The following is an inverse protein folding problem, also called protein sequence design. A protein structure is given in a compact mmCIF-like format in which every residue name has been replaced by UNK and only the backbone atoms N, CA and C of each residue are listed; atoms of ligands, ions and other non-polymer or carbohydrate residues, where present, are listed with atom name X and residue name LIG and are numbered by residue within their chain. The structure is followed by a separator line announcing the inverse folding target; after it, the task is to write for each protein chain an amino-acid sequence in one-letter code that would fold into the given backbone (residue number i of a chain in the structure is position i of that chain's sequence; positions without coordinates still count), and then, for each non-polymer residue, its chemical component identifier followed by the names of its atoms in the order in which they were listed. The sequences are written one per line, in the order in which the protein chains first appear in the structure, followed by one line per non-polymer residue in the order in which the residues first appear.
data_IF_896635981276
#
_entry.id   IF_896635981276
#
_cell.length_a   1.000
_cell.length_b   1.000
_cell.length_c   1.000
_cell.angle_alpha   90.00
_cell.angle_beta   90.00
_cell.angle_gamma   90.00
#
_symmetry.space_group_name_H-M   'P 1'
#
loop_
_entity.id
_entity.type
_entity.pdbx_description
1 polymer ?
#
# COMPACT_ATOMS: atom_id res chain seq x y z
N UNK A 1 21.94 3.63 77.37
CA UNK A 1 20.97 4.37 76.73
C UNK A 1 21.58 3.67 75.14
N UNK A 2 21.22 2.47 74.82
CA UNK A 2 21.43 2.36 73.44
C UNK A 2 20.27 2.47 72.56
N UNK A 3 20.42 3.32 71.46
CA UNK A 3 19.57 3.68 70.23
C UNK A 3 19.72 2.23 69.12
N UNK A 4 18.68 1.91 69.10
CA UNK A 4 18.48 0.92 67.59
C UNK A 4 17.97 1.58 66.67
N UNK A 5 18.72 1.66 65.64
CA UNK A 5 19.11 1.82 64.39
C UNK A 5 18.08 0.98 63.52
N UNK A 6 16.87 1.16 63.42
CA UNK A 6 15.82 0.26 62.21
C UNK A 6 16.43 1.13 60.38
N UNK A 7 17.04 -0.09 59.90
CA UNK A 7 17.45 -0.29 58.35
C UNK A 7 15.62 -0.52 57.86
N UNK A 8 14.87 0.50 56.99
CA UNK A 8 14.07 -0.11 56.06
C UNK A 8 15.14 -0.36 54.70
N UNK A 9 15.23 -1.59 54.70
CA UNK A 9 15.52 -2.23 52.67
C UNK A 9 14.50 -2.03 52.33
N UNK A 10 13.80 -0.41 51.65
CA UNK A 10 12.57 -0.47 50.24
C UNK A 10 13.41 -1.45 49.09
N UNK A 11 12.72 -1.97 49.06
CA UNK A 11 12.53 -3.42 47.72
C UNK A 11 11.81 -2.83 46.49
N UNK A 12 13.55 -2.03 45.69
CA UNK A 12 12.55 -1.54 44.05
C UNK A 12 11.90 -2.98 43.34
N UNK A 13 10.52 -2.82 43.06
CA UNK A 13 10.23 -3.52 42.04
C UNK A 13 10.24 -2.68 40.93
N UNK A 14 10.89 -2.98 40.19
CA UNK A 14 11.32 -2.65 38.74
C UNK A 14 10.45 -3.24 37.33
N UNK A 15 9.54 -2.72 37.40
CA UNK A 15 8.06 -3.13 36.72
C UNK A 15 8.85 -3.02 34.90
N UNK A 16 9.40 -4.10 35.05
CA UNK A 16 9.21 -4.59 33.06
C UNK A 16 7.82 -4.42 32.66
N UNK A 17 7.44 -3.39 31.50
CA UNK A 17 6.43 -2.83 30.70
C UNK A 17 7.28 -3.55 29.75
N UNK A 18 7.13 -5.26 29.71
CA UNK A 18 6.62 -5.54 28.37
C UNK A 18 5.96 -5.24 27.49
N UNK A 19 6.41 -4.33 26.82
CA UNK A 19 5.52 -3.82 25.44
C UNK A 19 5.13 -5.25 24.56
N UNK A 20 3.62 -5.22 25.20
CA UNK A 20 2.88 -6.12 24.09
C UNK A 20 3.24 -5.95 22.96
N UNK A 21 3.92 -7.32 22.34
CA UNK A 21 4.04 -7.42 20.61
C UNK A 21 2.75 -7.13 19.76
N UNK A 22 2.90 -6.13 18.65
CA UNK A 22 1.72 -6.09 17.97
C UNK A 22 1.25 -6.98 17.90
N UNK A 23 -0.28 -7.19 17.67
CA UNK A 23 -0.89 -8.16 17.17
C UNK A 23 -1.05 -8.30 15.13
N UNK A 24 -1.30 -9.48 15.23
CA UNK A 24 -1.77 -9.68 13.49
C UNK A 24 -2.37 -8.38 12.98
N UNK A 25 -3.95 -8.52 13.81
CA UNK A 25 -4.93 -7.41 13.02
C UNK A 25 -4.23 -6.04 13.24
N UNK A 26 -3.38 -5.73 14.67
CA UNK A 26 -3.06 -3.96 14.48
C UNK A 26 -1.52 -4.06 13.06
N UNK A 27 -1.11 -4.92 13.13
CA UNK A 27 0.06 -5.13 11.86
C UNK A 27 -0.59 -4.70 10.59
N UNK A 28 -1.82 -5.39 10.30
CA UNK A 28 -2.67 -5.35 9.45
C UNK A 28 -3.33 -4.26 9.05
N UNK A 29 -3.76 -3.88 9.96
CA UNK A 29 -3.98 -2.28 10.13
C UNK A 29 -3.37 -1.29 9.99
N UNK A 30 -2.13 -1.47 10.26
CA UNK A 30 -1.56 -0.47 9.63
C UNK A 30 -0.46 -0.62 8.35
N UNK A 31 -0.61 -2.27 7.93
CA UNK A 31 -0.36 -2.05 6.55
C UNK A 31 -1.57 -1.54 5.23
N UNK A 32 -3.01 -1.89 6.00
CA UNK A 32 -3.73 -1.33 5.24
C UNK A 32 -4.15 -0.33 5.14
N UNK A 33 -4.08 0.53 6.05
CA UNK A 33 -4.59 1.67 6.43
C UNK A 33 -3.64 2.78 5.89
N UNK A 34 -2.01 2.64 5.99
CA UNK A 34 -1.13 3.70 5.64
C UNK A 34 -0.45 3.12 4.79
N UNK A 35 -0.34 1.93 4.16
CA UNK A 35 0.86 1.30 3.08
C UNK A 35 -0.19 1.03 1.97
N UNK A 36 -0.83 0.32 1.63
CA UNK A 36 -1.30 -0.48 1.27
C UNK A 36 -2.76 0.50 0.47
N UNK A 37 -3.21 1.13 1.05
CA UNK A 37 -4.34 2.10 0.78
C UNK A 37 -5.28 1.24 0.12
N UNK A 38 -6.10 0.16 0.43
CA UNK A 38 -7.13 -0.74 0.15
C UNK A 38 -8.27 0.24 -0.26
N UNK A 39 -8.69 1.26 1.05
CA UNK A 39 -9.81 2.03 1.21
C UNK A 39 -9.60 3.35 -0.27
N UNK A 40 -8.74 2.81 -1.27
CA UNK A 40 -9.09 4.05 -2.73
C UNK A 40 -9.87 3.68 -3.70
N UNK A 41 -9.98 2.32 -3.63
CA UNK A 41 -10.61 1.16 -4.86
C UNK A 41 -11.31 0.48 -4.02
N UNK A 42 -11.87 -0.23 -2.63
CA UNK A 42 -12.24 -0.96 -1.60
C UNK A 42 -13.94 -0.25 -1.36
N UNK A 43 -13.21 0.97 -0.93
CA UNK A 43 -14.37 2.16 -0.34
C UNK A 43 -15.35 2.87 -1.32
N UNK A 44 -16.42 2.73 -1.27
CA UNK A 44 -17.25 3.86 -1.75
C UNK A 44 -17.38 5.09 -1.60
N UNK A 45 -16.96 6.10 -2.35
CA UNK A 45 -17.43 7.56 -2.33
C UNK A 45 -18.96 8.36 -1.62
N UNK A 46 -18.86 9.35 -1.29
CA UNK A 46 -19.79 9.75 -0.64
C UNK A 46 -19.79 11.21 -0.67
N UNK A 47 -20.25 11.80 -1.29
CA UNK A 47 -19.56 13.51 -1.76
C UNK A 47 -18.21 13.94 -1.84
N UNK A 48 -17.60 12.68 -2.67
CA UNK A 48 -16.29 13.09 -3.64
C UNK A 48 -15.68 12.26 -2.38
N UNK A 49 -15.55 12.12 -0.92
CA UNK A 49 -14.70 11.48 -0.32
C UNK A 49 -15.16 10.04 0.30
N UNK A 50 -14.46 9.49 1.14
CA UNK A 50 -14.46 7.96 1.64
C UNK A 50 -15.32 7.79 2.22
N UNK A 51 -16.66 7.07 1.80
CA UNK A 51 -17.74 6.70 2.82
C UNK A 51 -17.22 6.00 3.53
N UNK A 52 -16.97 6.20 4.69
CA UNK A 52 -16.51 5.08 5.95
C UNK A 52 -17.52 4.34 6.73
N UNK A 53 -18.70 4.66 6.94
CA UNK A 53 -19.67 3.68 7.24
C UNK A 53 -20.37 2.59 6.46
N UNK A 54 -19.70 2.77 5.04
CA UNK A 54 -19.49 1.35 4.41
C UNK A 54 -18.41 1.52 3.60
N UNK A 55 -17.16 1.69 4.47
CA UNK A 55 -15.65 0.93 4.15
C UNK A 55 -15.78 -0.37 4.13
N UNK A 56 -15.20 -0.43 3.01
CA UNK A 56 -14.56 -2.00 2.35
C UNK A 56 -15.57 -2.81 1.56
N UNK A 57 -17.04 -1.58 0.80
CA UNK A 57 -18.48 -2.26 1.16
C UNK A 57 -18.43 -2.33 -1.01
N UNK A 58 -17.08 -2.16 -1.35
CA UNK A 58 -17.11 -1.64 -2.58
C UNK A 58 -16.72 -0.69 -3.20
N UNK A 59 -15.70 -0.32 -4.07
CA UNK A 59 -15.47 0.95 -4.78
C UNK A 59 -16.95 1.89 -5.98
N UNK A 60 -16.53 2.79 -5.76
CA UNK A 60 -17.15 3.61 -6.64
C UNK A 60 -16.27 3.88 -8.27
N UNK A 61 -15.67 3.87 -8.36
CA UNK A 61 -14.43 4.03 -9.33
C UNK A 61 -14.97 2.64 -10.40
N UNK A 62 -14.90 2.84 -11.61
CA UNK A 62 -15.23 1.94 -12.89
C UNK A 62 -13.77 2.13 -13.59
N UNK A 63 -13.28 0.82 -13.98
CA UNK A 63 -12.24 0.84 -14.55
C UNK A 63 -12.73 0.21 -15.77
N UNK A 64 -13.02 0.91 -17.03
CA UNK A 64 -13.72 0.59 -18.21
C UNK A 64 -12.50 0.57 -19.42
N UNK A 65 -11.90 -0.86 -19.58
CA UNK A 65 -10.81 -0.70 -20.48
C UNK A 65 -11.07 -1.74 -21.83
N UNK A 66 -10.53 -1.71 -22.91
CA UNK A 66 -10.49 -2.80 -23.87
C UNK A 66 -10.28 -4.12 -23.03
N UNK A 67 -9.67 -4.39 -22.29
CA UNK A 67 -9.62 -5.84 -21.66
C UNK A 67 -10.44 -5.88 -20.66
N UNK A 68 -11.45 -5.06 -20.26
CA UNK A 68 -12.19 -5.25 -18.72
C UNK A 68 -12.60 -4.53 -18.58
N UNK A 69 -13.75 -4.95 -17.96
CA UNK A 69 -14.60 -3.71 -17.04
C UNK A 69 -14.63 -4.12 -15.64
N UNK A 70 -14.18 -3.60 -14.72
CA UNK A 70 -14.27 -3.52 -13.02
C UNK A 70 -13.86 -2.42 -12.24
N UNK A 71 -14.60 -3.28 -11.00
CA UNK A 71 -14.53 -2.27 -10.15
C UNK A 71 -14.26 -2.97 -8.43
N UNK A 72 -13.92 -2.39 -7.75
CA UNK A 72 -13.48 -2.76 -6.60
C UNK A 72 -14.41 -3.32 -6.13
N UNK A 73 -13.71 -4.95 -5.45
CA UNK A 73 -14.79 -5.76 -5.18
C UNK A 73 -15.51 -5.21 -3.45
N UNK A 74 -16.65 -5.81 -3.03
CA UNK A 74 -16.45 -5.81 -1.71
C UNK A 74 -15.88 -6.82 -1.12
N UNK A 75 -14.97 -6.39 0.35
CA UNK A 75 -14.38 -6.80 0.67
C UNK A 75 -14.57 -7.29 2.27
N UNK A 76 -15.43 -6.83 2.48
CA UNK A 76 -16.04 -7.34 3.71
C UNK A 76 -16.58 -8.28 4.33
N UNK A 77 -16.55 -9.14 5.22
CA UNK A 77 -16.71 -10.35 5.96
C UNK A 77 -18.31 -10.52 5.56
N UNK A 78 -18.81 -10.16 4.49
CA UNK A 78 -20.31 -10.39 3.84
C UNK A 78 -20.61 -11.61 3.44
N UNK A 79 -21.16 -12.48 4.18
CA UNK A 79 -21.24 -13.97 3.38
C UNK A 79 -21.83 -13.62 1.28
N UNK A 80 -22.69 -13.02 1.38
CA UNK A 80 -23.15 -13.24 0.19
C UNK A 80 -22.62 -12.18 -0.88
N UNK A 81 -22.38 -11.49 -0.39
CA UNK A 81 -21.62 -10.30 -1.02
C UNK A 81 -20.37 -9.95 -0.91
N UNK A 82 -19.78 -10.35 0.04
CA UNK A 82 -18.28 -10.02 0.41
C UNK A 82 -17.58 -11.29 0.27
N UNK A 83 -16.05 -10.88 0.98
CA UNK A 83 -15.68 -12.50 1.07
C UNK A 83 -16.02 -13.46 2.38
N UNK A 84 -16.99 -13.12 3.11
CA UNK A 84 -16.95 -13.97 4.15
C UNK A 84 -17.01 -15.42 4.09
N UNK A 85 -17.53 -16.10 3.30
CA UNK A 85 -17.33 -17.24 2.51
C UNK A 85 -16.22 -18.10 2.23
N UNK A 86 -15.22 -17.31 2.01
CA UNK A 86 -13.84 -17.26 1.60
C UNK A 86 -12.96 -17.73 2.84
N UNK A 87 -12.06 -18.74 2.75
CA UNK A 87 -11.11 -18.88 3.35
C UNK A 87 -9.77 -18.07 3.50
N UNK A 88 -9.23 -18.14 5.02
CA UNK A 88 -7.69 -17.38 4.95
C UNK A 88 -6.79 -17.57 3.91
N UNK A 89 -6.74 -19.19 3.83
CA UNK A 89 -5.78 -19.10 2.06
C UNK A 89 -6.16 -19.14 0.79
N UNK A 90 -7.81 -18.59 0.31
CA UNK A 90 -8.28 -18.35 -0.43
C UNK A 90 -8.10 -16.76 -0.70
N UNK A 91 -8.13 -15.89 0.64
CA UNK A 91 -7.40 -14.42 0.62
C UNK A 91 -5.90 -14.39 0.35
N UNK A 92 -5.10 -14.74 0.80
CA UNK A 92 -3.60 -15.29 0.64
C UNK A 92 -2.91 -15.19 -1.19
N UNK A 93 -3.93 -16.24 -1.30
CA UNK A 93 -4.07 -16.55 -2.72
C UNK A 93 -4.20 -15.55 -3.59
N UNK A 94 -5.39 -14.80 -3.40
CA UNK A 94 -5.84 -14.05 -3.98
C UNK A 94 -4.67 -12.58 -4.27
N UNK A 95 -4.10 -12.34 -2.70
CA UNK A 95 -3.62 -11.20 -2.80
C UNK A 95 -2.14 -11.59 -3.60
N UNK A 96 -1.44 -13.41 -3.46
CA UNK A 96 -0.13 -13.20 -4.11
C UNK A 96 -0.10 -13.35 -5.48
N UNK A 97 -1.23 -14.39 -5.85
CA UNK A 97 -1.64 -14.88 -7.20
C UNK A 97 -2.85 -14.40 -8.57
N UNK A 98 -3.23 -13.63 -7.80
CA UNK A 98 -4.30 -12.55 -8.12
C UNK A 98 -5.82 -13.78 -8.43
N UNK A 99 -5.59 -15.34 -7.83
CA UNK A 99 -6.87 -15.81 -8.01
C UNK A 99 -7.65 -15.81 -7.22
N UNK A 100 -9.03 -15.90 -7.45
CA UNK A 100 -10.36 -16.10 -6.90
C UNK A 100 -10.42 -17.52 -6.57
N UNK A 101 -11.67 -17.81 -5.29
CA UNK A 101 -11.98 -19.50 -5.53
C UNK A 101 -12.68 -19.95 -6.43
N UNK A 102 -12.98 -18.96 -7.67
CA UNK A 102 -14.01 -19.71 -8.47
C UNK A 102 -12.54 -20.07 -9.88
N UNK A 103 -11.12 -19.67 -9.61
CA UNK A 103 -10.36 -19.89 -10.40
C UNK A 103 -10.31 -18.37 -11.36
N UNK A 104 -11.36 -18.01 -11.24
CA UNK A 104 -10.68 -16.90 -12.12
C UNK A 104 -9.78 -15.92 -11.71
N UNK A 105 -8.90 -15.30 -12.70
CA UNK A 105 -7.54 -14.37 -12.58
C UNK A 105 -8.11 -12.77 -12.13
N UNK A 106 -8.30 -12.05 -11.16
CA UNK A 106 -8.51 -10.54 -11.55
C UNK A 106 -7.55 -9.63 -12.23
N UNK A 107 -8.27 -8.88 -12.61
CA UNK A 107 -7.82 -8.06 -13.59
C UNK A 107 -6.29 -7.32 -13.03
N UNK A 108 -5.74 -6.40 -13.80
CA UNK A 108 -4.17 -6.08 -13.72
C UNK A 108 -4.47 -4.48 -12.63
N UNK A 109 -6.11 -4.42 -12.72
CA UNK A 109 -6.35 -3.32 -11.60
C UNK A 109 -6.31 -3.55 -10.07
N UNK A 110 -6.69 -4.73 -9.52
CA UNK A 110 -6.21 -5.62 -8.03
C UNK A 110 -4.55 -5.93 -8.91
N UNK A 111 -3.97 -5.32 -7.78
CA UNK A 111 -2.34 -4.91 -8.39
C UNK A 111 -1.54 -5.69 -7.27
N UNK A 112 -2.07 -7.31 -7.94
CA UNK A 112 -1.97 -8.40 -6.63
C UNK A 112 -0.20 -9.08 -7.44
N UNK A 113 0.00 -8.60 -8.19
CA UNK A 113 1.97 -8.62 -8.69
C UNK A 113 2.58 -7.84 -7.67
N UNK A 114 1.92 -6.56 -6.60
CA UNK A 114 2.74 -5.56 -5.90
C UNK A 114 2.78 -6.68 -4.85
N UNK A 115 1.69 -7.69 -4.08
CA UNK A 115 1.67 -8.22 -3.27
C UNK A 115 1.84 -9.87 -3.33
N UNK A 116 3.34 -10.06 -3.60
CA UNK A 116 4.04 -11.19 -4.12
C UNK A 116 5.01 -11.16 -3.34
N UNK A 117 5.30 -9.68 -2.96
CA UNK A 117 6.97 -9.54 -2.10
C UNK A 117 6.50 -9.84 -0.55
N UNK A 118 4.98 -9.62 0.13
CA UNK A 118 4.65 -9.74 1.19
C UNK A 118 5.03 -10.89 1.68
N UNK A 119 6.03 -10.64 3.31
CA UNK A 119 6.03 -11.22 3.87
C UNK A 119 5.08 -12.32 4.51
N UNK A 120 5.60 -13.59 5.12
CA UNK A 120 4.04 -14.89 5.60
C UNK A 120 3.27 -14.15 6.59
N UNK A 121 4.19 -13.05 7.60
CA UNK A 121 3.55 -12.75 9.01
C UNK A 121 2.53 -11.26 8.07
N UNK A 122 3.09 -10.63 7.48
CA UNK A 122 2.37 -9.52 6.59
C UNK A 122 0.59 -10.11 6.13
N UNK A 123 1.37 -11.02 4.84
CA UNK A 123 0.41 -11.30 4.28
C UNK A 123 -0.93 -12.02 5.45
N UNK A 124 -0.27 -12.72 6.37
CA UNK A 124 -1.47 -13.22 7.80
C UNK A 124 -2.34 -11.85 8.10
N UNK A 125 -1.19 -11.25 8.46
CA UNK A 125 -1.93 -9.83 8.98
C UNK A 125 -2.67 -8.98 8.26
N UNK A 126 -2.42 -8.92 6.91
CA UNK A 126 -3.66 -8.34 5.79
C UNK A 126 -4.57 -8.98 6.06
N UNK A 127 -5.23 -9.90 5.70
CA UNK A 127 -5.89 -11.09 5.93
C UNK A 127 -6.58 -11.10 7.47
N UNK A 128 -5.84 -11.04 8.67
CA UNK A 128 -6.53 -11.02 9.49
C UNK A 128 -7.29 -10.31 9.86
N UNK A 129 -6.94 -8.57 9.46
CA UNK A 129 -7.49 -7.28 9.15
C UNK A 129 -8.29 -7.12 8.48
N UNK A 130 -8.64 -7.51 6.98
CA UNK A 130 -9.25 -7.53 6.51
C UNK A 130 -10.41 -8.16 6.91
N UNK A 131 -10.83 -9.23 7.25
CA UNK A 131 -11.69 -10.42 7.83
C UNK A 131 -12.51 -9.88 9.16
N UNK A 132 -11.52 -9.24 10.03
CA UNK A 132 -12.05 -8.16 11.42
C UNK A 132 -13.03 -6.82 10.74
N UNK A 133 -13.13 -6.37 9.91
CA UNK A 133 -14.18 -5.39 9.13
C UNK A 133 -15.56 -5.87 9.67
N UNK A 134 -16.43 -4.54 9.54
CA UNK A 134 -17.83 -4.80 10.18
C UNK A 134 -18.32 -5.59 8.56
N UNK A 135 -19.37 -6.50 8.59
CA UNK A 135 -20.09 -7.15 7.09
C UNK A 135 -20.99 -6.06 7.04
N UNK A 136 -20.74 -5.70 5.45
CA UNK A 136 -21.68 -4.56 4.99
C UNK A 136 -22.24 -5.32 3.59
N UNK A 137 -23.40 -5.62 3.61
CA UNK A 137 -23.67 -6.18 2.21
C UNK A 137 -24.36 -5.50 0.85
N UNK A 138 -23.42 -5.74 0.23
CA UNK A 138 -23.38 -4.68 -1.22
C UNK A 138 -22.83 -5.54 -2.30
N UNK A 139 -24.15 -5.59 -3.40
CA UNK A 139 -23.71 -6.08 -4.47
C UNK A 139 -23.06 -5.35 -5.26
N UNK A 140 -21.62 -5.27 -5.74
CA UNK A 140 -21.33 -5.02 -6.35
C UNK A 140 -21.27 -6.00 -8.21
N UNK A 141 -21.29 -4.70 -9.16
CA UNK A 141 -21.29 -5.55 -10.21
C UNK A 141 -20.56 -6.28 -10.44
N UNK A 142 -20.61 -7.61 -11.47
CA UNK A 142 -19.90 -8.64 -11.81
C UNK A 142 -18.63 -7.95 -12.85
N UNK A 143 -17.39 -8.51 -12.43
CA UNK A 143 -16.27 -7.65 -13.61
C UNK A 143 -16.40 -8.82 -14.89
N UNK A 144 -15.93 -7.65 -15.49
CA UNK A 144 -16.54 -8.57 -17.01
C UNK A 144 -15.14 -8.71 -17.71
N UNK A 145 -14.74 -9.70 -18.32
CA UNK A 145 -13.30 -9.93 -18.91
C UNK A 145 -14.03 -9.72 -20.55
N UNK A 146 -12.94 -9.26 -21.68
CA UNK A 146 -13.09 -8.94 -22.86
C UNK A 146 -12.09 -9.67 -23.78
N UNK A 147 -10.65 -9.23 -22.89
CA UNK A 147 -9.39 -9.77 -23.46
C UNK A 147 -8.66 -10.76 -22.91
N UNK A 148 -7.45 -11.59 -22.66
CA UNK A 148 -6.45 -11.72 -22.39
C UNK A 148 -6.02 -10.48 -21.56
N UNK A 149 -5.60 -10.59 -20.36
CA UNK A 149 -4.83 -9.75 -19.30
C UNK A 149 -3.52 -10.02 -19.49
N UNK A 150 -2.49 -8.92 -19.32
CA UNK A 150 -1.24 -8.69 -18.93
C UNK A 150 -1.02 -8.17 -17.53
N UNK A 151 0.39 -9.06 -17.46
CA UNK A 151 0.41 -8.93 -15.60
C UNK A 151 2.07 -8.54 -16.47
N UNK A 152 2.78 -7.59 -15.13
CA UNK A 152 3.64 -7.20 -15.09
C UNK A 152 4.69 -7.33 -13.73
N UNK A 153 5.52 -8.36 -13.51
CA UNK A 153 5.43 -8.59 -12.49
C UNK A 153 6.75 -7.60 -12.26
N UNK A 154 6.83 -7.27 -10.89
CA UNK A 154 7.74 -6.54 -10.53
C UNK A 154 8.93 -6.29 -10.13
N UNK A 155 10.19 -6.25 -11.08
CA UNK A 155 11.79 -7.16 -10.38
C UNK A 155 12.14 -6.81 -9.27
N UNK A 156 12.50 -8.39 -8.81
CA UNK A 156 13.20 -8.49 -7.37
C UNK A 156 12.06 -8.64 -6.17
N UNK A 157 10.29 -8.53 -6.75
CA UNK A 157 9.36 -8.39 -5.71
C UNK A 157 8.97 -9.61 -6.42
N UNK A 158 8.98 -10.97 -6.60
CA UNK A 158 8.10 -11.73 -7.52
C UNK A 158 7.83 -13.36 -6.51
N UNK A 159 8.82 -12.77 -4.98
CA UNK A 159 8.91 -13.44 -3.92
C UNK A 159 8.76 -13.20 -3.04
N UNK A 160 8.34 -13.71 -2.01
CA UNK A 160 7.95 -13.34 -0.04
C UNK A 160 9.52 -12.65 0.04
N UNK A 161 9.53 -11.68 0.70
CA UNK A 161 11.01 -11.15 1.93
C UNK A 161 10.77 -12.06 2.95
N UNK A 162 11.13 -12.05 3.47
CA UNK A 162 12.06 -12.50 4.87
C UNK A 162 12.05 -11.53 6.00
N UNK A 163 11.88 -11.74 7.19
CA UNK A 163 11.74 -10.64 8.66
C UNK A 163 13.73 -10.28 8.41
N UNK A 164 14.28 -10.91 7.87
CA UNK A 164 15.63 -10.71 8.06
C UNK A 164 16.06 -9.46 6.90
N UNK A 165 15.15 -9.20 6.02
CA UNK A 165 15.30 -8.61 5.09
C UNK A 165 14.83 -7.24 5.68
N UNK A 166 13.94 -7.35 6.38
CA UNK A 166 13.21 -6.22 6.40
C UNK A 166 13.77 -5.32 7.98
N UNK A 167 15.24 -5.58 8.11
CA UNK A 167 16.36 -4.88 8.96
C UNK A 167 16.71 -4.31 8.05
N UNK A 168 16.58 -4.55 6.87
CA UNK A 168 17.48 -2.99 6.25
C UNK A 168 16.85 -2.52 5.65
N UNK A 169 17.26 -0.86 5.58
CA UNK A 169 16.28 0.29 5.72
C UNK A 169 16.37 0.44 3.82
N UNK A 170 17.14 0.43 3.23
CA UNK A 170 17.06 0.16 1.80
C UNK A 170 15.97 -1.09 1.13
N UNK A 171 16.00 -2.24 1.52
CA UNK A 171 15.33 -3.37 1.47
C UNK A 171 13.77 -3.02 2.00
N UNK A 172 13.86 -3.02 3.04
CA UNK A 172 12.39 -2.19 4.10
C UNK A 172 11.59 -1.17 3.14
N UNK A 173 12.38 -0.23 2.19
CA UNK A 173 11.81 0.71 1.45
C UNK A 173 11.42 0.36 0.52
N UNK A 174 12.29 -0.63 -0.33
CA UNK A 174 11.73 -1.37 -1.61
C UNK A 174 10.52 -2.27 -1.26
N UNK A 175 10.13 -3.18 -0.32
CA UNK A 175 9.12 -3.51 -0.24
C UNK A 175 7.94 -2.91 0.50
N UNK A 176 8.22 -1.49 1.16
CA UNK A 176 6.99 -0.29 1.28
C UNK A 176 6.77 -0.12 0.00
N UNK A 177 7.42 0.32 -0.67
CA UNK A 177 7.36 1.15 -1.68
C UNK A 177 6.39 0.13 -2.75
N UNK A 178 6.85 -1.07 -2.69
CA UNK A 178 6.56 -2.04 -3.53
C UNK A 178 4.69 -2.55 -3.25
N UNK A 179 4.51 -2.58 -1.69
CA UNK A 179 3.26 -2.75 -1.30
C UNK A 179 2.35 -1.26 -1.63
N UNK A 180 2.89 -0.22 -1.86
CA UNK A 180 2.25 0.90 -2.01
C UNK A 180 1.76 1.58 -3.23
N UNK A 181 2.64 0.39 -4.28
CA UNK A 181 2.08 0.59 -5.56
C UNK A 181 3.30 1.76 -6.13
N UNK A 182 4.23 2.34 -5.59
CA UNK A 182 4.85 4.00 -6.13
C UNK A 182 5.17 2.96 -7.90
N UNK A 183 5.91 2.05 -8.43
CA UNK A 183 6.17 1.90 -9.38
C UNK A 183 4.86 1.59 -10.96
N UNK A 184 3.94 1.22 -10.02
CA UNK A 184 2.81 1.37 -11.01
C UNK A 184 2.29 2.31 -11.89
N UNK A 185 2.81 3.78 -11.23
CA UNK A 185 3.02 4.62 -11.66
C UNK A 185 4.08 5.78 -12.59
N UNK A 186 5.05 5.72 -11.20
CA UNK A 186 6.14 6.32 -11.78
C UNK A 186 7.07 5.07 -12.74
N UNK A 187 6.96 4.05 -13.12
CA UNK A 187 7.38 3.64 -14.60
C UNK A 187 6.37 2.76 -15.13
N UNK A 188 5.54 3.84 -15.53
CA UNK A 188 4.59 3.46 -16.74
C UNK A 188 4.91 4.51 -17.52
N UNK A 189 5.09 3.99 -18.87
CA UNK A 189 5.34 4.99 -20.24
C UNK A 189 4.15 6.17 -20.28
N UNK A 190 4.86 6.97 -21.57
CA UNK A 190 3.11 8.07 -21.69
C UNK A 190 2.32 7.67 -22.32
N UNK A 191 2.56 6.55 -23.26
CA UNK A 191 1.54 5.50 -23.76
C UNK A 191 0.84 4.35 -23.26
N UNK A 192 1.10 4.69 -21.61
CA UNK A 192 0.21 3.65 -20.97
C UNK A 192 1.08 2.02 -20.55
N UNK A 193 1.92 1.67 -21.54
CA UNK A 193 2.37 0.44 -21.24
C UNK A 193 3.50 0.78 -19.53
N UNK A 194 3.28 -0.51 -18.85
CA UNK A 194 4.03 -0.68 -17.86
C UNK A 194 5.43 -1.15 -18.27
N UNK A 195 6.67 -0.63 -18.17
CA UNK A 195 7.83 -1.06 -18.40
C UNK A 195 9.12 -1.00 -17.64
N UNK A 196 9.20 -1.43 -16.43
CA UNK A 196 9.81 -1.79 -15.47
C UNK A 196 11.21 -1.54 -15.17
N UNK A 197 11.94 -2.57 -16.88
CA UNK A 197 12.96 -2.55 -17.35
C UNK A 197 13.72 -1.34 -17.46
N UNK A 198 13.48 -0.50 -18.65
CA UNK A 198 13.74 0.42 -19.50
C UNK A 198 13.09 2.06 -18.72
N UNK A 199 11.95 1.89 -18.46
CA UNK A 199 11.22 3.14 -17.86
C UNK A 199 11.31 3.10 -15.84
N UNK A 200 12.09 2.40 -15.26
CA UNK A 200 11.80 2.28 -13.74
C UNK A 200 11.93 3.81 -13.09
N UNK A 201 11.08 4.20 -12.37
CA UNK A 201 11.17 5.78 -12.09
C UNK A 201 11.10 6.76 -12.92
N UNK A 202 11.22 6.29 -13.96
CA UNK A 202 11.33 7.35 -15.35
C UNK A 202 10.05 8.67 -14.81
N UNK A 203 8.72 7.84 -14.53
CA UNK A 203 7.27 8.74 -14.98
C UNK A 203 6.98 8.96 -16.49
N UNK A 204 6.17 10.07 -16.49
CA UNK A 204 5.99 10.94 -17.86
C UNK A 204 4.33 10.05 -18.08
N UNK A 205 4.10 9.42 -17.42
CA UNK A 205 2.18 8.63 -17.63
C UNK A 205 1.57 9.78 -17.71
N UNK A 206 0.29 10.11 -18.17
CA UNK A 206 -0.88 11.24 -17.94
C UNK A 206 -1.55 10.75 -17.50
N UNK A 207 -2.56 11.12 -15.99
CA UNK A 207 -3.67 10.82 -15.36
C UNK A 207 -4.54 11.80 -15.54
N UNK A 208 -6.00 11.25 -16.27
CA UNK A 208 -6.92 12.48 -16.30
C UNK A 208 -8.12 11.96 -15.38
N UNK A 209 -8.77 12.66 -14.97
CA UNK A 209 -10.05 12.89 -13.60
C UNK A 209 -10.71 13.65 -13.29
N UNK A 210 -11.31 14.09 -12.30
CA UNK A 210 -12.17 15.10 -11.57
C UNK A 210 -11.17 16.05 -11.50
N UNK A 211 -9.66 15.55 -11.07
CA UNK A 211 -8.59 16.63 -10.71
C UNK A 211 -8.00 17.45 -11.75
N UNK A 212 -8.40 17.07 -12.82
CA UNK A 212 -7.82 17.61 -14.02
C UNK A 212 -7.03 16.54 -14.89
N UNK A 213 -5.93 17.03 -15.35
CA UNK A 213 -4.68 16.10 -16.51
C UNK A 213 -3.41 16.62 -14.85
N UNK A 214 -2.70 15.34 -15.02
CA UNK A 214 -1.53 15.10 -14.02
C UNK A 214 -0.60 13.68 -14.84
N UNK A 215 0.70 14.15 -14.23
CA UNK A 215 1.71 13.59 -14.83
C UNK A 215 2.96 12.76 -13.76
N UNK A 216 3.02 11.57 -14.09
CA UNK A 216 4.26 10.99 -13.04
C UNK A 216 5.06 11.56 -12.52
N UNK A 217 5.94 12.16 -11.67
CA UNK A 217 7.05 12.41 -11.77
C UNK A 217 7.99 11.22 -12.07
N UNK A 218 9.00 11.82 -12.59
CA UNK A 218 10.50 10.98 -12.22
C UNK A 218 11.03 11.00 -10.55
N UNK A 219 11.33 10.10 -10.87
CA UNK A 219 11.33 9.62 -9.18
C UNK A 219 13.19 9.17 -8.88
N UNK A 220 13.40 8.88 -10.43
CA UNK A 220 15.25 8.50 -9.95
C UNK A 220 15.87 9.22 -9.44
N UNK A 221 17.15 9.12 -9.17
CA UNK A 221 18.33 9.88 -8.55
C UNK A 221 18.96 11.18 -9.90
N UNK A 222 18.07 11.03 -10.89
CA UNK A 222 18.95 12.22 -11.78
C UNK A 222 18.61 13.41 -11.08
N UNK A 223 19.43 14.57 -11.36
CA UNK A 223 19.53 15.68 -10.74
C UNK A 223 19.06 16.62 -11.31
N UNK A 224 18.65 16.91 -12.58
CA UNK A 224 18.03 18.00 -12.92
C UNK A 224 16.13 17.28 -13.67
N UNK A 225 16.08 16.06 -14.03
CA UNK A 225 14.64 15.49 -14.38
C UNK A 225 14.09 14.51 -13.08
N UNK A 226 14.99 14.05 -12.01
CA UNK A 226 14.34 13.06 -10.64
C UNK A 226 14.48 13.68 -9.62
N UNK A 227 14.95 13.17 -9.02
CA UNK A 227 14.67 13.48 -7.51
C UNK A 227 16.64 13.58 -7.27
N UNK A 228 17.49 13.54 -7.70
CA UNK A 228 18.75 13.59 -6.96
C UNK A 228 18.55 14.88 -6.54
N UNK A 229 18.05 16.07 -6.85
CA UNK A 229 18.20 17.60 -5.92
C UNK A 229 17.62 17.67 -4.97
N UNK A 230 16.62 16.60 -4.51
CA UNK A 230 15.43 16.85 -3.87
C UNK A 230 16.19 16.58 -2.84
N UNK A 231 15.58 17.32 -1.48
CA UNK A 231 16.04 16.77 -0.10
C UNK A 231 15.38 15.82 0.40
N UNK A 232 15.50 14.78 1.79
CA UNK A 232 15.02 13.91 1.74
C UNK A 232 13.71 14.48 3.04
N UNK A 233 13.91 15.69 3.69
CA UNK A 233 12.47 16.90 3.99
C UNK A 233 11.71 17.06 2.99
N UNK A 234 11.87 17.21 1.87
CA UNK A 234 10.91 17.44 0.45
C UNK A 234 10.28 16.30 0.08
N UNK A 235 11.03 15.07 -0.03
CA UNK A 235 10.50 13.34 -0.64
C UNK A 235 9.40 13.60 0.89
N UNK A 236 10.11 13.24 2.34
CA UNK A 236 8.81 13.21 2.87
C UNK A 236 7.61 13.91 3.07
N UNK A 237 7.81 15.75 3.20
CA UNK A 237 6.98 16.58 2.55
C UNK A 237 5.61 16.06 1.60
N UNK A 238 6.48 15.25 0.59
CA UNK A 238 5.38 14.93 -0.96
C UNK A 238 4.67 14.22 -0.30
N UNK A 239 5.36 12.22 0.44
CA UNK A 239 4.55 11.58 1.01
C UNK A 239 3.52 12.01 2.22
N UNK A 240 4.01 12.53 2.93
CA UNK A 240 3.06 12.67 4.41
C UNK A 240 2.48 14.12 4.40
N UNK A 241 2.56 14.96 3.23
CA UNK A 241 1.85 15.90 3.45
C UNK A 241 1.20 16.64 2.59
N UNK A 242 1.62 15.71 0.52
CA UNK A 242 0.83 15.62 -0.44
C UNK A 242 1.59 17.24 -0.73
N UNK A 243 2.69 17.82 -0.32
CA UNK A 243 3.07 19.19 -1.28
C UNK A 243 4.35 18.62 -2.10
N UNK A 244 4.11 19.13 -3.46
CA UNK A 244 5.51 19.17 -3.83
C UNK A 244 6.43 19.61 -3.88
N UNK A 245 8.13 19.23 -4.43
CA UNK A 245 9.15 20.46 -4.05
C UNK A 245 8.63 21.59 -4.09
N UNK A 246 7.97 22.10 -5.31
CA UNK A 246 7.93 23.10 -5.39
C UNK A 246 6.76 24.10 -5.07
N UNK A 247 6.21 23.72 -3.87
CA UNK A 247 5.40 24.47 -2.78
C UNK A 247 3.78 23.78 -3.34
N UNK A 248 3.47 23.21 -4.55
CA UNK A 248 2.53 22.58 -4.83
C UNK A 248 1.40 21.69 -4.27
N UNK A 249 0.88 21.75 -4.11
CA UNK A 249 -0.13 21.01 -3.54
C UNK A 249 -0.86 19.92 -4.50
N UNK A 250 -0.42 18.30 -3.65
CA UNK A 250 -0.46 17.35 -5.13
C UNK A 250 -1.91 17.17 -4.86
N UNK A 251 -2.38 16.69 -6.68
CA UNK A 251 -3.40 16.29 -7.04
C UNK A 251 -3.35 14.72 -7.15
N UNK A 252 -4.76 13.88 -7.28
CA UNK A 252 -4.78 12.74 -7.33
C UNK A 252 -4.09 11.91 -8.75
N UNK A 253 -3.61 10.73 -8.88
CA UNK A 253 -3.37 9.72 -7.94
C UNK A 253 -2.22 10.03 -6.91
N UNK A 254 -1.94 11.15 -6.83
CA UNK A 254 -0.19 10.99 -5.68
C UNK A 254 -0.93 11.82 -4.57
N UNK A 255 -1.60 12.16 -4.86
CA UNK A 255 -2.23 12.70 -3.35
C UNK A 255 -3.02 11.77 -2.30
N UNK A 256 -1.95 11.16 -2.03
CA UNK A 256 -2.00 9.86 -0.86
C UNK A 256 -2.03 10.46 0.47
N UNK A 257 -1.58 11.52 0.71
CA UNK A 257 -0.90 12.20 2.65
C UNK A 257 -2.21 11.21 3.25
N UNK A 258 -3.54 11.20 3.09
CA UNK A 258 -4.31 10.14 3.77
C UNK A 258 -3.99 9.26 4.10
N UNK A 259 -3.35 8.71 3.74
CA UNK A 259 -2.52 7.22 4.01
C UNK A 259 -1.47 7.39 4.51
N UNK A 260 -0.38 7.92 3.89
CA UNK A 260 0.66 7.37 4.02
C UNK A 260 1.23 8.86 5.31
N UNK A 261 0.67 9.71 5.91
CA UNK A 261 1.01 10.23 6.74
C UNK A 261 0.61 9.36 8.01
N UNK A 262 0.02 8.29 8.06
CA UNK A 262 0.06 7.12 9.06
C UNK A 262 0.68 6.58 9.45
N UNK A 263 2.30 6.31 8.27
CA UNK A 263 3.24 5.77 8.24
C UNK A 263 3.94 6.38 9.42
N UNK A 264 5.35 4.95 9.67
CA UNK A 264 6.03 5.52 10.84
C UNK A 264 6.72 6.81 10.26
N UNK A 265 7.80 7.23 10.83
CA UNK A 265 9.01 8.46 10.54
C UNK A 265 9.99 6.68 9.98
N UNK A 266 10.30 5.62 10.99
CA UNK A 266 11.39 5.15 10.54
C UNK A 266 10.72 4.40 8.92
N UNK A 267 9.31 4.04 8.38
CA UNK A 267 9.13 3.63 7.69
C UNK A 267 9.31 4.69 6.74
N UNK A 268 9.03 5.77 6.52
CA UNK A 268 8.78 7.16 5.27
C UNK A 268 10.19 7.20 5.04
N UNK A 269 11.51 6.71 6.31
CA UNK A 269 12.73 7.10 6.52
C UNK A 269 13.45 5.66 5.43
N UNK A 270 12.92 5.08 5.32
CA UNK A 270 13.16 3.47 4.68
C UNK A 270 12.88 4.26 3.15
N UNK A 271 11.97 4.30 2.82
CA UNK A 271 11.51 4.59 1.40
C UNK A 271 12.16 5.69 1.06
N UNK A 272 12.46 6.66 1.95
CA UNK A 272 13.61 7.64 1.40
C UNK A 272 14.97 7.05 1.14
N UNK A 273 15.74 6.40 1.97
CA UNK A 273 16.43 5.48 1.49
C UNK A 273 16.42 4.62 0.27
N UNK A 274 15.57 4.10 -0.25
CA UNK A 274 15.21 3.27 -1.35
C UNK A 274 15.31 4.25 -2.26
N UNK A 275 14.00 5.32 -2.30
CA UNK A 275 14.12 6.05 -3.56
C UNK A 275 15.11 6.49 -4.34
N UNK A 276 15.92 6.88 -3.04
CA UNK A 276 17.57 7.38 -3.43
C UNK A 276 18.81 6.14 -4.31
N UNK A 277 18.19 4.90 -4.40
CA UNK A 277 19.46 4.08 -5.01
C UNK A 277 18.65 3.74 -6.55
N UNK A 278 17.40 4.59 -6.95
CA UNK A 278 16.92 4.52 -7.95
C UNK A 278 17.84 4.75 -9.15
N UNK A 279 18.38 4.41 -10.11
CA UNK A 279 19.80 4.56 -10.83
C UNK A 279 18.93 5.95 -12.18
N UNK A 280 20.13 7.06 -11.87
CA UNK A 280 19.17 8.34 -12.88
C UNK A 280 18.87 7.97 -14.15
N UNK A 281 17.79 8.14 -14.74
CA UNK A 281 17.20 7.97 -15.84
C UNK A 281 16.39 9.28 -16.54
N UNK A 282 17.08 9.78 -17.77
CA UNK A 282 16.36 10.69 -18.47
C UNK A 282 14.66 10.62 -18.93
#
# INVERSE_FOLDING_TARGET
MFKFMTICAGTLVAATCAGLAESPVERGKYLVDAVMACDGCHTPLLGGNLNMERRFSGGSFVWDTPAYTVRGANITPDGETGIGAWSADDLKRLLREGVRPSGVKVAPQMPFVFYQILTPGDLDAVVAYVRSAAPVRNQVPVAVYKAEMQYHPIPNAETPFTDEMMSDPVKRGFYLSTIAHCMECHSRRPDGVQDYKNWYGKGGAEFTGPFGKVYASNISSHPAKGIGAVTDEQIKRVLTQGIGRDGRVLKAPMARQTWFAKMTDADINAIVAWVRTIPPIE
#
